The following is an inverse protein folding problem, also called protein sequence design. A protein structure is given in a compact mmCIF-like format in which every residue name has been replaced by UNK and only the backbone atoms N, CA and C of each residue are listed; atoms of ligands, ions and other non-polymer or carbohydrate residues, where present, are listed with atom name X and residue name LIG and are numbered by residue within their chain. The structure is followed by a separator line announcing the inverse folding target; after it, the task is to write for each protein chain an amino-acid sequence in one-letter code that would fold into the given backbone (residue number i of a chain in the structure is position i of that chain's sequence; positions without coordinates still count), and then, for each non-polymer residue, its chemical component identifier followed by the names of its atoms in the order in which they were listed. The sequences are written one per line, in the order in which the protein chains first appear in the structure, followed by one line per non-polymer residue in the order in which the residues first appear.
data_IF_947827688202
#
_entry.id   IF_947827688202
#
_cell.length_a   1.000
_cell.length_b   1.000
_cell.length_c   1.000
_cell.angle_alpha   90.00
_cell.angle_beta   90.00
_cell.angle_gamma   90.00
#
_symmetry.space_group_name_H-M   'P 1'
#
loop_
_entity.id
_entity.type
_entity.pdbx_description
1 polymer ?
#
# COMPACT_ATOMS: atom_id res chain seq x y z
N UNK A 1 23.37 -13.98 -2.81
CA UNK A 1 22.10 -13.52 -3.62
C UNK A 1 22.22 -14.62 -5.03
N UNK A 2 20.46 -14.86 -5.40
CA UNK A 2 20.61 -15.30 -6.60
C UNK A 2 20.91 -13.83 -7.95
N UNK A 3 21.28 -14.17 -9.06
CA UNK A 3 21.63 -13.15 -10.02
C UNK A 3 20.39 -12.62 -10.21
N UNK A 4 20.12 -11.57 -10.51
CA UNK A 4 18.87 -11.19 -11.32
C UNK A 4 18.08 -9.69 -10.29
N UNK A 5 18.39 -9.71 -9.29
CA UNK A 5 17.72 -8.44 -8.54
C UNK A 5 18.74 -7.15 -7.71
N UNK A 6 18.12 -6.24 -7.93
CA UNK A 6 18.95 -4.70 -7.95
C UNK A 6 19.06 -4.57 -6.13
N UNK A 7 19.83 -4.34 -5.40
CA UNK A 7 19.68 -3.72 -3.87
C UNK A 7 18.51 -2.58 -3.77
N UNK A 8 17.90 -2.08 -2.66
CA UNK A 8 17.31 -1.56 -2.11
C UNK A 8 18.16 -0.81 -2.33
N UNK A 9 17.57 0.74 -2.32
CA UNK A 9 17.83 2.04 -2.99
C UNK A 9 17.09 3.67 -2.42
N UNK A 10 17.45 4.01 -1.10
CA UNK A 10 17.15 4.79 -0.36
C UNK A 10 16.93 6.06 -1.36
N UNK A 11 17.45 6.42 -2.47
CA UNK A 11 17.16 7.35 -2.80
C UNK A 11 15.82 7.09 -4.20
N UNK A 12 15.43 6.08 -4.32
CA UNK A 12 14.06 5.96 -4.43
C UNK A 12 13.04 6.42 -3.88
N UNK A 13 12.95 6.63 -3.13
CA UNK A 13 12.19 7.47 -1.70
C UNK A 13 11.52 8.40 -2.37
N UNK A 14 10.32 8.34 -3.18
CA UNK A 14 9.79 9.80 -3.20
C UNK A 14 8.30 9.74 -3.60
N UNK A 15 7.77 10.27 -2.26
CA UNK A 15 6.47 10.39 -2.07
C UNK A 15 5.75 11.38 -2.04
N UNK A 16 4.40 11.26 -2.46
CA UNK A 16 4.18 12.79 -2.91
C UNK A 16 3.32 13.53 -1.45
N UNK A 17 2.96 14.32 -1.05
CA UNK A 17 2.60 15.24 0.10
C UNK A 17 1.46 14.12 0.08
N UNK A 18 0.28 13.74 -0.95
CA UNK A 18 -1.14 12.65 -0.16
C UNK A 18 -0.92 11.30 0.24
N UNK A 19 0.67 10.90 -1.09
CA UNK A 19 0.93 9.63 0.03
C UNK A 19 1.15 9.57 1.23
N UNK A 20 1.86 10.61 1.86
CA UNK A 20 2.92 11.18 3.03
C UNK A 20 1.69 11.61 4.07
N UNK A 21 0.55 11.85 3.59
CA UNK A 21 -0.40 12.20 4.66
C UNK A 21 -1.40 11.13 4.67
N UNK A 22 -1.85 10.52 3.50
CA UNK A 22 -2.17 9.00 3.97
C UNK A 22 -1.26 8.21 4.90
N UNK A 23 -0.32 8.05 4.48
CA UNK A 23 0.61 7.41 5.58
C UNK A 23 0.75 7.66 7.54
N UNK A 24 0.78 9.05 7.34
CA UNK A 24 0.14 9.94 8.71
C UNK A 24 -0.53 8.92 9.32
N UNK A 25 -1.80 8.77 8.37
CA UNK A 25 -3.51 9.08 8.85
C UNK A 25 -3.00 7.11 9.35
N UNK A 26 -2.82 6.52 8.44
CA UNK A 26 -2.23 5.06 8.79
C UNK A 26 -0.94 4.48 9.80
N UNK A 27 -0.38 5.13 10.07
CA UNK A 27 0.83 4.71 11.01
C UNK A 27 0.35 5.91 12.07
N UNK A 28 -0.23 6.97 12.02
CA UNK A 28 -0.05 7.61 13.07
C UNK A 28 0.74 8.68 13.43
N UNK A 29 2.01 8.36 12.78
CA UNK A 29 3.93 8.98 12.83
C UNK A 29 3.23 10.47 12.31
N UNK A 30 3.28 11.24 13.22
CA UNK A 30 3.60 12.58 12.27
C UNK A 30 4.81 13.47 12.16
N UNK A 31 5.88 13.05 12.22
CA UNK A 31 7.36 13.34 12.09
C UNK A 31 7.54 13.23 10.69
N UNK A 32 8.30 13.72 9.97
CA UNK A 32 8.58 13.16 8.58
C UNK A 32 9.64 12.54 8.42
N UNK A 33 10.68 12.02 9.47
CA UNK A 33 11.69 11.85 9.27
C UNK A 33 11.76 10.72 10.13
N UNK A 34 10.83 10.44 10.96
CA UNK A 34 10.47 9.03 11.27
C UNK A 34 9.72 8.15 10.70
N UNK A 35 8.71 8.56 10.12
CA UNK A 35 7.82 7.75 8.44
C UNK A 35 8.77 7.82 7.68
N UNK A 36 9.85 8.31 7.57
CA UNK A 36 10.34 7.91 5.94
C UNK A 36 11.41 6.83 6.83
N UNK A 37 11.59 6.97 7.64
CA UNK A 37 12.70 5.97 8.46
C UNK A 37 11.69 4.58 8.83
N UNK A 38 10.49 4.42 9.12
CA UNK A 38 9.68 3.89 9.14
C UNK A 38 9.28 3.20 7.53
N UNK A 39 9.18 3.39 6.62
CA UNK A 39 9.11 3.48 5.43
C UNK A 39 10.29 2.27 4.71
N UNK A 40 11.21 2.96 4.75
CA UNK A 40 12.56 2.32 4.75
C UNK A 40 12.78 0.74 5.51
N UNK A 41 12.83 1.00 6.96
CA UNK A 41 12.87 -0.17 7.54
C UNK A 41 11.86 -1.26 7.08
N UNK A 42 10.76 -1.11 6.70
CA UNK A 42 9.77 -1.78 6.14
C UNK A 42 10.06 -2.53 4.66
N UNK A 43 10.95 -1.53 3.76
CA UNK A 43 10.79 -1.98 2.61
C UNK A 43 12.36 -3.14 2.51
N UNK A 44 13.32 -2.82 3.15
CA UNK A 44 14.42 -3.28 3.81
C UNK A 44 13.81 -4.75 4.07
N UNK A 45 13.33 -4.72 5.10
CA UNK A 45 12.93 -6.00 5.48
C UNK A 45 11.65 -6.96 4.78
N UNK A 46 10.79 -6.17 3.96
CA UNK A 46 10.04 -7.04 3.02
C UNK A 46 10.93 -7.51 1.46
N UNK A 47 11.62 -6.45 0.83
CA UNK A 47 12.78 -6.88 0.17
C UNK A 47 13.55 -7.84 0.04
N UNK A 48 13.85 -8.34 1.16
CA UNK A 48 14.69 -9.95 1.61
C UNK A 48 14.14 -10.66 1.32
N UNK A 49 12.33 -10.84 1.53
CA UNK A 49 11.66 -12.12 1.26
C UNK A 49 11.00 -12.10 0.02
N UNK A 50 10.75 -10.81 -0.74
CA UNK A 50 10.42 -10.52 -1.89
C UNK A 50 10.87 -9.52 -2.62
N UNK A 51 11.79 -9.80 -3.62
CA UNK A 51 12.28 -8.35 -4.31
C UNK A 51 11.31 -7.91 -5.18
N UNK A 52 10.31 -7.47 -4.99
CA UNK A 52 9.46 -7.07 -5.96
C UNK A 52 9.72 -5.47 -6.10
N UNK A 53 9.81 -5.06 -7.83
CA UNK A 53 10.12 -3.81 -8.02
C UNK A 53 9.30 -2.51 -7.39
N UNK A 54 7.51 -3.24 -6.81
CA UNK A 54 6.93 -2.38 -6.24
C UNK A 54 7.54 -1.80 -5.20
N UNK A 55 8.42 -2.66 -3.90
CA UNK A 55 8.79 -2.68 -2.94
C UNK A 55 10.12 -2.04 -3.28
N UNK A 56 11.03 -2.19 -4.28
CA UNK A 56 12.38 -1.44 -4.61
C UNK A 56 12.05 -0.21 -4.48
N UNK A 57 11.16 0.29 -5.09
CA UNK A 57 10.48 2.01 -5.87
C UNK A 57 9.12 2.58 -5.10
N UNK A 58 8.99 1.54 -3.62
CA UNK A 58 8.15 2.32 -2.39
C UNK A 58 6.56 2.48 -3.21
N UNK A 59 6.03 1.97 -4.35
CA UNK A 59 4.81 1.54 -4.94
C UNK A 59 4.08 0.86 -4.02
N UNK A 60 4.44 0.32 -3.01
CA UNK A 60 3.85 0.04 -1.98
C UNK A 60 2.86 1.01 -0.89
N UNK A 61 3.92 1.88 -0.77
CA UNK A 61 3.88 3.39 0.13
C UNK A 61 2.60 4.52 -0.43
N UNK A 62 2.61 4.17 -1.76
CA UNK A 62 1.88 5.50 -2.49
C UNK A 62 0.04 4.36 -3.10
N UNK A 63 -0.34 5.61 -3.32
CA UNK A 63 -2.01 5.63 -3.76
C UNK A 63 -2.29 5.52 -5.09
N UNK A 64 -1.68 4.17 -5.69
CA UNK A 64 -1.86 4.96 -7.35
C UNK A 64 -3.26 4.50 -7.97
N UNK A 65 -3.74 3.95 -7.12
CA UNK A 65 -5.73 4.06 -7.66
C UNK A 65 -5.90 5.31 -7.52
N UNK A 66 -5.88 5.95 -6.89
CA UNK A 66 -6.52 7.22 -6.60
C UNK A 66 -6.47 8.35 -8.29
N UNK A 67 -5.15 7.88 -8.76
CA UNK A 67 -4.79 8.84 -9.81
C UNK A 67 -5.52 7.76 -11.51
N UNK A 68 -6.62 7.17 -11.40
CA UNK A 68 -6.70 6.08 -11.95
C UNK A 68 -8.49 6.94 -12.80
N UNK A 69 -8.45 7.40 -14.34
CA UNK A 69 -8.95 8.43 -14.78
C UNK A 69 -10.92 8.24 -13.91
N UNK A 70 -11.19 6.53 -13.77
CA UNK A 70 -12.04 6.33 -13.37
C UNK A 70 -12.26 5.90 -11.90
N UNK A 71 -11.74 6.52 -11.00
CA UNK A 71 -11.94 5.78 -9.21
C UNK A 71 -13.14 6.40 -8.46
N UNK A 72 -13.95 7.48 -8.95
CA UNK A 72 -14.84 8.36 -8.48
C UNK A 72 -16.12 7.74 -8.60
N UNK A 73 -16.12 6.87 -10.17
CA UNK A 73 -16.75 6.10 -10.63
C UNK A 73 -17.54 4.61 -10.39
N UNK A 74 -16.00 4.06 -9.82
CA UNK A 74 -15.58 3.28 -8.95
C UNK A 74 -16.78 3.31 -7.58
N UNK A 75 -15.67 4.29 -6.74
CA UNK A 75 -16.32 4.81 -5.62
C UNK A 75 -18.13 4.81 -5.88
N UNK A 76 -18.66 5.29 -6.47
CA UNK A 76 -19.95 5.78 -6.97
C UNK A 76 -20.68 4.19 -7.23
N UNK A 77 -19.94 3.25 -7.89
CA UNK A 77 -20.73 2.01 -8.71
C UNK A 77 -21.15 1.57 -7.04
N UNK A 78 -20.23 1.42 -6.13
CA UNK A 78 -19.86 0.51 -4.86
C UNK A 78 -21.23 1.31 -3.61
N UNK A 79 -21.25 2.13 -3.93
CA UNK A 79 -22.21 2.85 -3.09
C UNK A 79 -24.00 3.01 -3.16
N UNK A 80 -23.45 2.37 -5.16
CA UNK A 80 -25.16 2.05 -5.99
C UNK A 80 -25.12 0.78 -5.44
N UNK A 81 -24.59 -0.16 -5.36
CA UNK A 81 -24.26 -2.17 -5.44
C UNK A 81 -23.68 -2.04 -4.60
N UNK A 82 -24.83 -2.09 -3.23
CA UNK A 82 -24.02 -2.99 -1.92
C UNK A 82 -23.30 -4.09 -1.84
N UNK A 83 -23.79 -4.83 -2.64
CA UNK A 83 -23.22 -6.48 -3.22
C UNK A 83 -22.21 -6.48 -3.92
N UNK A 84 -21.39 -5.29 -4.29
CA UNK A 84 -20.07 -5.01 -5.26
C UNK A 84 -19.24 -5.93 -4.28
N UNK A 85 -18.38 -6.04 -5.09
CA UNK A 85 -16.98 -6.86 -4.54
C UNK A 85 -15.51 -5.82 -5.44
N UNK A 86 -14.90 -5.38 -4.36
CA UNK A 86 -13.48 -4.80 -4.55
C UNK A 86 -12.58 -5.93 -4.69
N UNK A 87 -11.91 -5.92 -5.86
CA UNK A 87 -11.15 -7.00 -5.74
C UNK A 87 -9.56 -5.99 -6.30
N UNK A 88 -8.63 -6.20 -5.01
CA UNK A 88 -7.12 -6.00 -5.52
C UNK A 88 -6.23 -6.86 -5.45
N UNK A 89 -5.84 -7.30 -6.72
CA UNK A 89 -4.81 -8.23 -7.63
C UNK A 89 -3.49 -7.49 -7.51
N UNK A 90 -2.32 -8.39 -6.76
CA UNK A 90 -1.37 -8.30 -6.25
C UNK A 90 -1.14 -6.97 -5.63
N UNK A 91 -1.83 -7.03 -4.13
CA UNK A 91 -2.41 -6.09 -3.43
C UNK A 91 -0.85 -5.62 -2.76
N UNK A 92 0.24 -5.98 -2.95
CA UNK A 92 1.66 -6.16 -2.43
C UNK A 92 1.07 -6.31 -0.46
N UNK A 93 0.85 -4.95 0.26
CA UNK A 93 0.35 -4.73 1.96
C UNK A 93 -0.67 -3.77 2.03
N UNK A 94 -1.26 -4.10 0.47
CA UNK A 94 -2.72 -3.81 0.79
C UNK A 94 -3.22 -2.43 1.08
N UNK A 95 -2.44 -1.04 0.52
CA UNK A 95 -2.65 -0.08 0.30
C UNK A 95 -3.43 0.94 -0.31
N UNK A 96 -3.63 0.08 -1.94
CA UNK A 96 -4.46 0.56 -2.54
C UNK A 96 -6.12 0.06 -1.91
N UNK A 97 -6.44 -1.00 -0.95
CA UNK A 97 -7.52 -1.07 -0.43
C UNK A 97 -7.94 -0.44 0.69
N UNK A 98 -6.71 -0.07 1.24
CA UNK A 98 -6.79 0.56 2.57
C UNK A 98 -7.56 1.99 1.75
N UNK A 99 -7.02 2.52 0.90
CA UNK A 99 -7.54 3.57 0.00
C UNK A 99 -9.04 3.95 0.19
N UNK A 100 -9.62 2.62 -0.60
CA UNK A 100 -11.05 2.36 -0.98
C UNK A 100 -11.70 2.19 -0.33
N UNK A 101 -11.41 1.72 1.10
CA UNK A 101 -12.15 1.32 2.21
C UNK A 101 -12.19 2.87 2.69
N UNK A 102 -11.56 3.66 2.70
CA UNK A 102 -11.16 5.07 3.73
C UNK A 102 -12.33 6.03 2.95
N UNK A 103 -12.20 5.54 1.50
CA UNK A 103 -13.16 6.34 0.71
C UNK A 103 -14.68 5.94 0.78
N UNK A 104 -14.99 4.72 1.60
CA UNK A 104 -16.32 4.75 1.52
C UNK A 104 -17.01 3.41 1.08
N UNK A 105 -15.78 2.39 0.43
CA UNK A 105 -16.17 0.80 0.07
C UNK A 105 -16.28 0.29 1.63
N UNK A 106 -17.38 -0.61 1.43
CA UNK A 106 -17.64 -1.35 2.28
C UNK A 106 -16.45 -2.20 2.86
N UNK A 107 -15.70 -2.40 3.90
CA UNK A 107 -14.38 -3.18 4.42
C UNK A 107 -15.00 -4.31 4.32
N UNK A 108 -15.56 -4.85 4.60
CA UNK A 108 -16.05 -6.29 4.07
C UNK A 108 -16.24 -7.35 3.06
N UNK A 109 -16.56 -6.01 1.89
CA UNK A 109 -16.49 -6.26 0.82
C UNK A 109 -15.54 -5.89 -0.06
N UNK A 110 -13.93 -5.66 0.56
CA UNK A 110 -13.07 -5.40 -0.08
C UNK A 110 -11.58 -6.51 -0.09
N UNK A 111 -11.50 -7.07 -0.86
CA UNK A 111 -10.76 -8.61 -0.96
C UNK A 111 -9.30 -7.78 -1.78
N UNK A 112 -7.82 -8.58 -0.88
CA UNK A 112 -6.71 -8.07 -1.08
C UNK A 112 -5.98 -9.75 -1.70
N UNK A 113 -5.49 -9.94 -2.90
CA UNK A 113 -5.05 -11.02 -2.69
C UNK A 113 -3.40 -10.63 -3.17
N UNK A 114 -2.39 -11.60 -2.98
CA UNK A 114 -0.92 -11.33 -3.53
C UNK A 114 -0.61 -12.81 -3.41
N UNK A 115 0.32 -13.48 -4.66
CA UNK A 115 1.16 -14.61 -4.76
C UNK A 115 1.50 -14.63 -3.80
N UNK A 116 2.31 -14.18 -2.85
CA UNK A 116 3.60 -14.40 -1.86
C UNK A 116 2.92 -14.56 -0.31
N UNK A 117 3.07 -15.96 0.19
CA UNK A 117 2.45 -15.88 1.45
C UNK A 117 2.30 -15.21 2.54
N UNK A 118 2.41 -14.86 3.82
CA UNK A 118 3.37 -14.06 4.93
C UNK A 118 3.21 -12.58 4.90
N UNK A 119 2.72 -11.86 3.54
CA UNK A 119 3.26 -10.59 3.34
C UNK A 119 1.73 -9.77 4.40
N UNK A 120 0.58 -10.53 4.90
CA UNK A 120 -0.30 -9.74 5.97
C UNK A 120 0.68 -9.34 7.41
N UNK A 121 1.60 -10.57 7.36
CA UNK A 121 2.96 -9.54 8.54
C UNK A 121 3.22 -8.52 8.56
N UNK A 122 3.27 -8.19 7.14
CA UNK A 122 4.26 -6.93 6.77
C UNK A 122 3.19 -5.72 6.77
N UNK A 123 1.90 -5.69 6.35
CA UNK A 123 0.97 -5.15 6.72
C UNK A 123 0.43 -4.27 7.91
N UNK A 124 0.67 -5.16 8.80
CA UNK A 124 0.41 -4.97 10.32
C UNK A 124 1.38 -3.70 10.84
N UNK A 125 2.81 -4.62 10.50
CA UNK A 125 4.30 -3.84 10.58
C UNK A 125 4.34 -2.52 10.25
N UNK A 126 3.87 -2.22 8.35
CA UNK A 126 3.19 -0.67 8.40
C UNK A 126 2.31 -0.15 8.73
N UNK A 127 1.22 -0.80 8.97
CA UNK A 127 -0.03 0.35 9.57
C UNK A 127 -0.51 -0.47 10.85
N UNK A 128 0.46 0.09 12.00
CA UNK A 128 0.11 -0.48 13.10
C UNK A 128 -1.34 -0.02 13.84
N UNK A 129 -1.55 1.18 13.00
CA UNK A 129 -3.16 1.82 14.03
C UNK A 129 -4.11 1.00 13.05
N UNK A 130 -4.50 0.03 12.14
CA UNK A 130 -5.59 -0.34 10.94
C UNK A 130 -5.00 -1.74 11.00
#
# INVERSE_FOLDING_TARGET
MPQGFFPVDPSLYNLSREDLSFLRLLTGITDDEELKQHVLAIQAKAYEICPYPCIRHFTFAKQPITRIPYYERVLAFGRENPDALFLDLGCCFGSDLRKVVHDGWPVNRAIGSDLIPGKHAYTHSLYPKI
#
